data_IF_590226820010
#
_entry.id   IF_590226820010
#
_cell.length_a   1.000
_cell.length_b   1.000
_cell.length_c   1.000
_cell.angle_alpha   90.00
_cell.angle_beta   90.00
_cell.angle_gamma   90.00
#
_symmetry.space_group_name_H-M   'P 1'
#
loop_
_entity.id
_entity.type
_entity.pdbx_description
1 polymer ?
#
# COMPACT_ATOMS: atom_id res chain seq x y z
N UNK A 1 -3.81 -17.00 15.64
CA UNK A 1 -2.80 -17.07 14.69
C UNK A 1 -2.90 -17.83 13.34
N UNK A 2 -3.67 -17.16 12.49
CA UNK A 2 -3.35 -17.51 11.37
C UNK A 2 -2.36 -17.21 10.25
N UNK A 3 -1.92 -18.25 9.73
CA UNK A 3 -0.65 -18.32 9.11
C UNK A 3 -0.58 -17.58 8.03
N UNK A 4 0.24 -16.42 8.04
CA UNK A 4 0.21 -15.41 6.70
C UNK A 4 1.48 -16.13 5.84
N UNK A 5 0.89 -17.34 5.55
CA UNK A 5 1.39 -17.80 4.20
C UNK A 5 0.43 -17.70 3.23
N UNK A 6 1.06 -17.33 1.94
CA UNK A 6 0.02 -17.46 0.98
C UNK A 6 -0.55 -18.97 0.60
N UNK A 7 -1.75 -19.17 -0.03
CA UNK A 7 -2.03 -20.92 -0.09
C UNK A 7 -1.03 -20.85 -1.33
N UNK A 8 -0.65 -22.67 -1.82
CA UNK A 8 0.06 -22.69 -2.86
C UNK A 8 -0.77 -22.49 -4.10
N UNK A 9 0.24 -22.39 -4.96
CA UNK A 9 -0.85 -22.21 -6.87
C UNK A 9 -0.88 -22.92 -7.16
N UNK A 10 -2.39 -23.27 -7.55
CA UNK A 10 -2.61 -24.47 -8.07
C UNK A 10 -3.04 -23.85 -9.59
N UNK A 11 -3.42 -25.29 -10.42
CA UNK A 11 -3.14 -25.39 -11.97
C UNK A 11 -4.52 -24.41 -12.45
N UNK A 12 -5.51 -23.96 -11.70
CA UNK A 12 -6.67 -22.97 -12.68
C UNK A 12 -6.06 -21.39 -12.55
N UNK A 13 -5.36 -21.66 -11.31
CA UNK A 13 -4.72 -20.17 -10.99
C UNK A 13 -3.54 -19.57 -12.09
N UNK A 14 -2.96 -20.99 -12.65
CA UNK A 14 -2.14 -20.77 -13.72
C UNK A 14 -2.68 -20.63 -15.03
N UNK A 15 -3.48 -21.15 -15.59
CA UNK A 15 -4.57 -20.96 -16.43
C UNK A 15 -5.37 -19.94 -16.56
N UNK A 16 -5.63 -19.74 -15.31
CA UNK A 16 -6.71 -18.33 -15.45
C UNK A 16 -5.36 -16.88 -15.94
N UNK A 17 -4.48 -16.72 -15.24
CA UNK A 17 -3.11 -16.36 -14.92
C UNK A 17 -2.64 -16.25 -17.16
N UNK A 18 -2.54 -17.27 -17.32
CA UNK A 18 -2.28 -17.19 -18.40
C UNK A 18 -2.90 -16.98 -19.63
N UNK A 19 -4.07 -17.09 -19.56
CA UNK A 19 -5.43 -16.59 -20.97
C UNK A 19 -5.04 -15.25 -20.32
N UNK A 20 -5.57 -14.43 -19.27
CA UNK A 20 -5.86 -13.11 -19.26
C UNK A 20 -4.67 -12.36 -19.60
N UNK A 21 -3.34 -12.76 -19.04
CA UNK A 21 -2.05 -11.86 -19.77
C UNK A 21 -1.46 -12.03 -21.18
N UNK A 22 -1.70 -13.29 -21.45
CA UNK A 22 -1.98 -13.41 -22.99
C UNK A 22 -2.81 -12.45 -23.98
N UNK A 23 -4.01 -12.70 -23.08
CA UNK A 23 -5.05 -11.66 -24.07
C UNK A 23 -4.86 -10.02 -23.85
N UNK A 24 -3.79 -9.46 -23.11
CA UNK A 24 -3.41 -8.51 -23.22
C UNK A 24 -2.89 -7.71 -24.48
N UNK A 25 -3.19 -6.59 -24.91
CA UNK A 25 -2.75 -6.60 -26.04
C UNK A 25 -1.29 -5.98 -25.53
N UNK A 26 -0.22 -6.36 -26.81
CA UNK A 26 0.92 -6.01 -26.85
C UNK A 26 1.71 -5.23 -27.61
N UNK A 27 2.46 -3.36 -27.46
CA UNK A 27 2.48 -3.27 -26.17
C UNK A 27 0.95 -2.58 -26.05
N UNK A 28 1.07 -1.87 -24.80
CA UNK A 28 -0.14 -1.55 -23.54
C UNK A 28 -1.27 -1.89 -23.38
N UNK A 29 -1.46 -3.47 -23.34
CA UNK A 29 -2.97 -4.32 -22.74
C UNK A 29 -2.90 -3.67 -21.45
N UNK A 30 -3.75 -3.19 -20.53
CA UNK A 30 -4.21 -3.15 -19.69
C UNK A 30 -4.90 -3.88 -18.52
N UNK A 31 -4.58 -4.02 -17.48
CA UNK A 31 -5.22 -4.94 -16.08
C UNK A 31 -5.43 -4.52 -14.91
N UNK A 32 -6.69 -3.99 -14.48
CA UNK A 32 -6.90 -2.82 -13.44
C UNK A 32 -7.28 -4.37 -12.37
N UNK A 33 -6.33 -4.60 -11.22
CA UNK A 33 -6.41 -5.45 -9.73
C UNK A 33 -6.70 -4.49 -9.17
N UNK A 34 -8.13 -5.07 -8.69
CA UNK A 34 -8.72 -3.48 -7.53
C UNK A 34 -7.85 -3.99 -6.20
N UNK A 35 -7.78 -3.10 -5.78
CA UNK A 35 -6.71 -2.72 -4.12
C UNK A 35 -5.02 -3.11 -4.33
N UNK A 36 -4.49 -3.23 -5.61
CA UNK A 36 -3.04 -3.28 -5.98
C UNK A 36 -3.20 -2.27 -7.04
N UNK A 37 -3.37 -2.33 -8.10
CA UNK A 37 -3.23 -1.10 -8.99
C UNK A 37 -3.52 -1.49 -9.98
N UNK A 38 -3.06 -0.81 -11.53
CA UNK A 38 -2.98 -1.37 -13.07
C UNK A 38 -1.63 -1.97 -13.64
N UNK A 39 -1.48 -2.74 -13.73
CA UNK A 39 -0.57 -3.29 -14.64
C UNK A 39 -0.76 -3.01 -16.44
N UNK A 40 0.33 -3.18 -17.15
CA UNK A 40 0.26 -2.61 -18.25
C UNK A 40 1.64 -4.07 -19.33
N UNK A 41 0.93 -4.64 -20.12
CA UNK A 41 1.64 -4.88 -21.06
C UNK A 41 2.75 -4.65 -21.56
N UNK A 42 4.14 -4.51 -21.13
CA UNK A 42 5.15 -3.89 -21.41
C UNK A 42 5.93 -4.84 -22.31
N UNK A 43 5.94 -5.79 -22.51
CA UNK A 43 6.39 -6.63 -23.11
C UNK A 43 6.13 -8.16 -23.49
N UNK A 44 6.69 -9.28 -24.46
CA UNK A 44 6.38 -10.30 -24.67
C UNK A 44 5.29 -11.31 -23.97
N UNK A 45 6.04 -10.88 -22.98
CA UNK A 45 5.90 -12.00 -21.50
C UNK A 45 6.48 -10.60 -20.28
N UNK A 46 6.24 -9.66 -20.25
CA UNK A 46 6.55 -8.70 -19.22
C UNK A 46 5.07 -7.78 -18.53
N UNK A 47 4.55 -7.82 -17.56
CA UNK A 47 4.10 -6.80 -16.87
C UNK A 47 4.75 -5.90 -15.96
N UNK A 48 4.29 -5.09 -16.52
CA UNK A 48 4.58 -3.37 -15.53
C UNK A 48 3.84 -2.54 -14.71
N UNK A 49 3.23 -2.95 -13.22
CA UNK A 49 2.68 -2.18 -12.39
C UNK A 49 2.98 -0.63 -12.77
N UNK A 50 2.05 -0.28 -13.05
CA UNK A 50 2.00 1.58 -13.90
C UNK A 50 1.85 2.44 -12.66
N UNK A 51 0.52 1.96 -11.83
CA UNK A 51 -0.09 2.62 -11.02
C UNK A 51 -0.69 1.69 -10.09
N UNK A 52 -0.73 2.55 -9.16
CA UNK A 52 -1.34 2.08 -7.31
C UNK A 52 -2.69 2.63 -7.44
N UNK A 53 -3.06 1.57 -7.06
CA UNK A 53 -4.99 2.11 -6.26
C UNK A 53 -4.64 1.61 -4.70
N UNK A 54 -5.05 2.81 -4.24
CA UNK A 54 -5.26 2.25 -2.09
C UNK A 54 -6.46 2.57 -1.84
N UNK A 55 -7.29 1.46 -1.68
CA UNK A 55 -8.77 1.86 -1.42
C UNK A 55 -8.71 1.43 0.29
N UNK A 56 -9.39 2.44 0.99
CA UNK A 56 -9.83 2.40 2.44
C UNK A 56 -9.76 1.05 2.37
N UNK A 57 -9.61 0.27 3.86
CA UNK A 57 -10.18 -1.08 4.01
C UNK A 57 -11.56 -0.99 3.94
N UNK A 58 -12.56 -1.35 2.73
CA UNK A 58 -14.08 -1.44 2.79
C UNK A 58 -13.91 -3.13 3.14
N UNK A 59 -14.91 -2.96 4.37
CA UNK A 59 -14.79 -4.63 4.40
C UNK A 59 -15.71 -5.23 3.26
N UNK A 60 -15.14 -5.59 2.71
CA UNK A 60 -15.55 -6.48 1.91
C UNK A 60 -16.29 -7.61 2.02
N UNK A 61 -17.98 -7.97 1.61
CA UNK A 61 -18.79 -8.68 2.15
C UNK A 61 -18.25 -9.96 1.64
N UNK A 62 -16.65 -10.24 0.66
CA UNK A 62 -16.20 -11.28 0.27
C UNK A 62 -15.25 -11.83 0.65
N UNK A 63 -14.58 -11.76 1.89
CA UNK A 63 -12.74 -11.52 1.96
C UNK A 63 -12.20 -11.42 1.40
N UNK A 64 -10.90 -11.20 1.01
CA UNK A 64 -10.15 -10.76 0.29
C UNK A 64 -9.51 -12.06 -0.51
N UNK A 65 -9.89 -11.76 -1.77
CA UNK A 65 -9.73 -12.75 -2.98
C UNK A 65 -7.51 -13.12 -2.85
N UNK A 66 -6.81 -14.14 -2.66
CA UNK A 66 -5.75 -14.72 -2.74
C UNK A 66 -5.11 -13.70 -4.26
N UNK A 67 -6.00 -13.42 -5.23
CA UNK A 67 -5.67 -12.96 -6.70
C UNK A 67 -5.81 -11.04 -6.44
N UNK A 68 -6.36 -10.61 -5.66
CA UNK A 68 -6.04 -8.84 -4.75
C UNK A 68 -4.79 -8.80 -4.17
N UNK A 69 -3.77 -9.27 -4.08
CA UNK A 69 -2.83 -9.73 -3.71
C UNK A 69 -1.64 -9.14 -4.78
N UNK A 70 -0.85 -8.37 -4.75
CA UNK A 70 0.66 -8.10 -5.60
C UNK A 70 1.29 -9.41 -5.31
N UNK A 71 1.67 -9.77 -4.01
CA UNK A 71 2.90 -10.99 -3.71
C UNK A 71 2.03 -12.30 -4.83
N UNK A 72 1.03 -12.59 -4.79
CA UNK A 72 0.44 -14.00 -5.32
C UNK A 72 0.50 -13.49 -6.97
N UNK A 73 0.13 -12.03 -7.69
CA UNK A 73 0.98 -11.84 -8.50
C UNK A 73 2.52 -11.81 -9.56
N UNK A 74 3.16 -11.75 -8.20
CA UNK A 74 4.57 -12.06 -8.67
C UNK A 74 4.90 -13.62 -8.73
N UNK A 75 4.64 -14.38 -7.82
CA UNK A 75 4.35 -15.75 -7.83
C UNK A 75 3.91 -16.34 -8.88
N UNK A 76 2.55 -16.04 -9.66
CA UNK A 76 2.07 -16.64 -10.44
C UNK A 76 2.75 -16.23 -11.57
N UNK A 77 2.93 -15.10 -12.13
CA UNK A 77 4.23 -14.82 -12.96
C UNK A 77 5.74 -15.92 -13.01
N UNK A 78 6.06 -16.13 -11.91
CA UNK A 78 7.34 -16.75 -12.29
C UNK A 78 6.95 -18.09 -12.49
N UNK A 79 5.52 -18.78 -11.70
CA UNK A 79 5.38 -20.23 -12.20
C UNK A 79 5.02 -20.52 -14.28
N UNK A 80 4.81 -19.16 -14.94
CA UNK A 80 4.17 -19.06 -16.21
C UNK A 80 5.69 -18.33 -17.34
N UNK A 81 6.51 -18.30 -16.46
CA UNK A 81 7.51 -17.83 -17.21
C UNK A 81 7.16 -16.03 -17.56
N UNK A 82 6.82 -15.46 -16.90
CA UNK A 82 6.42 -14.03 -17.16
C UNK A 82 7.30 -13.19 -16.00
N UNK A 83 7.64 -11.92 -16.80
CA UNK A 83 8.24 -11.45 -15.70
C UNK A 83 7.15 -9.41 -15.23
N UNK A 84 7.30 -9.47 -13.80
CA UNK A 84 6.65 -8.51 -13.17
C UNK A 84 7.77 -7.49 -13.09
N UNK A 85 7.43 -6.51 -13.54
CA UNK A 85 8.28 -4.91 -13.14
C UNK A 85 7.50 -3.84 -12.53
N UNK A 86 8.08 -3.35 -11.82
CA UNK A 86 7.50 -1.95 -10.76
C UNK A 86 7.94 -1.20 -11.50
N UNK A 87 6.83 0.09 -12.00
CA UNK A 87 7.27 1.16 -12.27
C UNK A 87 6.65 1.94 -11.85
N UNK A 88 6.13 2.61 -10.90
CA UNK A 88 5.03 3.50 -10.49
C UNK A 88 4.93 4.69 -10.95
N UNK A 89 4.28 5.24 -12.02
CA UNK A 89 4.18 6.32 -12.37
C UNK A 89 2.72 7.04 -11.63
N UNK A 90 1.63 6.87 -11.40
CA UNK A 90 0.76 7.73 -10.91
C UNK A 90 -0.10 7.04 -9.55
N UNK A 91 0.07 7.28 -8.62
CA UNK A 91 -0.82 6.10 -7.08
C UNK A 91 -1.78 7.47 -6.84
N UNK A 92 -3.06 6.57 -6.85
CA UNK A 92 -4.41 7.22 -6.27
C UNK A 92 -4.72 6.52 -5.41
N UNK A 93 -5.61 7.15 -4.37
CA UNK A 93 -6.26 6.69 -2.87
C UNK A 93 -7.34 6.96 -3.14
N UNK A 94 -8.45 6.86 -2.25
CA UNK A 94 -10.01 7.15 -2.30
C UNK A 94 -10.06 8.47 -1.99
N UNK A 95 -9.41 9.30 -1.73
CA UNK A 95 -9.70 11.03 -1.46
C UNK A 95 -8.69 11.87 -2.80
N UNK A 96 -7.99 11.02 -3.47
CA UNK A 96 -7.27 11.86 -5.39
C UNK A 96 -5.82 11.07 -5.38
N UNK A 97 -4.71 11.66 -6.23
CA UNK A 97 -3.67 11.65 -5.70
C UNK A 97 -2.64 11.17 -4.65
N UNK A 98 -2.19 10.45 -4.62
CA UNK A 98 -1.37 10.61 -3.46
C UNK A 98 -0.16 11.74 -3.84
N UNK A 99 -0.10 12.21 -3.26
CA UNK A 99 1.02 13.44 -2.77
C UNK A 99 2.21 12.87 -1.74
N UNK A 100 3.28 12.54 -2.64
CA UNK A 100 4.77 12.20 -1.53
C UNK A 100 5.30 13.29 -2.91
N UNK A 101 6.01 14.34 -1.78
CA UNK A 101 7.08 15.30 -2.95
C UNK A 101 8.41 14.44 -2.85
N UNK A 102 9.05 14.53 -3.67
CA UNK A 102 10.45 13.73 -3.59
C UNK A 102 11.54 14.70 -2.99
N UNK A 103 11.02 15.68 -2.82
CA UNK A 103 12.31 16.48 -1.73
C UNK A 103 12.24 15.75 -0.32
N UNK A 104 10.86 15.55 -0.32
CA UNK A 104 10.39 15.23 1.91
C UNK A 104 10.77 13.46 1.89
N UNK A 105 11.03 13.36 0.61
CA UNK A 105 11.62 11.56 0.47
C UNK A 105 12.52 11.51 1.51
N UNK A 106 12.42 10.33 2.73
CA UNK A 106 13.38 10.36 3.78
C UNK A 106 13.00 11.08 5.05
N UNK A 107 12.09 12.33 4.74
CA UNK A 107 11.62 12.94 5.88
C UNK A 107 10.78 12.17 7.22
N UNK A 108 11.85 12.45 8.73
CA UNK A 108 10.98 12.03 9.81
C UNK A 108 10.98 12.90 11.15
N UNK A 109 9.68 12.57 11.19
CA UNK A 109 8.66 13.62 12.63
C UNK A 109 8.29 12.70 13.33
N UNK A 110 8.29 13.30 14.65
CA UNK A 110 7.22 12.75 15.54
C UNK A 110 6.33 13.49 16.29
N UNK A 111 5.35 12.88 16.50
CA UNK A 111 4.30 13.83 17.33
C UNK A 111 4.78 15.11 18.34
N UNK A 112 4.51 16.37 18.33
CA UNK A 112 4.76 16.92 19.17
C UNK A 112 4.54 16.80 20.79
N UNK A 113 3.06 16.40 20.62
CA UNK A 113 2.17 16.12 21.96
C UNK A 113 3.38 14.55 22.57
N UNK A 114 4.46 13.98 22.10
CA UNK A 114 5.33 12.93 22.21
C UNK A 114 4.34 11.80 22.78
N UNK A 115 3.18 11.52 21.88
CA UNK A 115 2.24 9.91 22.06
C UNK A 115 3.16 8.73 21.49
N UNK A 116 4.24 8.88 20.69
CA UNK A 116 4.90 7.97 20.30
C UNK A 116 5.01 7.47 19.04
N UNK A 117 3.61 8.37 18.23
CA UNK A 117 3.78 7.95 16.96
C UNK A 117 5.00 9.08 16.45
N UNK A 118 5.25 8.06 14.67
CA UNK A 118 6.29 8.81 14.16
C UNK A 118 6.20 8.53 12.60
N UNK A 119 6.08 10.18 12.00
CA UNK A 119 5.20 10.15 10.51
C UNK A 119 7.07 9.76 9.95
N UNK A 120 6.83 9.42 8.60
CA UNK A 120 7.62 8.86 7.87
C UNK A 120 7.30 9.25 6.52
N UNK A 121 8.45 10.41 5.64
CA UNK A 121 7.87 10.28 4.00
C UNK A 121 8.70 9.38 3.29
N UNK A 122 8.77 8.40 2.85
CA UNK A 122 8.92 6.91 2.19
C UNK A 122 8.20 7.23 0.84
N UNK A 123 9.02 6.31 0.05
CA UNK A 123 9.19 6.25 -2.01
C UNK A 123 7.83 5.41 -1.99
N UNK A 124 6.84 5.65 -3.04
CA UNK A 124 5.81 4.96 -3.00
C UNK A 124 5.97 3.17 -3.40
N UNK A 125 5.28 2.80 -2.50
CA UNK A 125 5.49 1.18 -2.27
C UNK A 125 3.91 0.54 -2.02
N UNK A 126 4.19 -0.31 -2.91
CA UNK A 126 2.26 -1.47 -2.74
C UNK A 126 2.69 -2.08 -1.63
N UNK A 127 3.50 -2.37 -1.17
CA UNK A 127 3.27 -2.95 0.20
C UNK A 127 3.18 -2.42 1.87
N UNK A 128 2.41 -1.07 1.44
CA UNK A 128 2.87 0.38 2.67
C UNK A 128 1.56 0.81 2.34
N UNK A 129 0.97 0.79 4.06
CA UNK A 129 -0.34 2.04 3.85
C UNK A 129 0.46 3.84 4.02
N UNK A 130 -0.22 4.64 3.68
CA UNK A 130 0.01 5.72 3.71
C UNK A 130 -1.33 6.81 4.16
N UNK A 131 -0.91 7.50 4.96
CA UNK A 131 -2.32 8.59 5.56
C UNK A 131 -1.81 9.96 5.44
N UNK A 132 -2.71 10.40 4.53
CA UNK A 132 -2.62 12.06 4.16
C UNK A 132 -2.81 12.56 5.85
N UNK A 133 -1.92 13.40 5.71
CA UNK A 133 -1.42 14.81 6.76
C UNK A 133 -2.84 15.58 6.61
N UNK A 134 -3.54 15.75 7.69
CA UNK A 134 -4.91 17.02 7.38
C UNK A 134 -4.19 18.02 7.28
N UNK A 135 -4.49 19.71 7.03
CA UNK A 135 -3.85 20.83 6.94
C UNK A 135 -3.62 21.79 8.40
N UNK A 136 -4.54 20.75 9.37
CA UNK A 136 -4.80 21.03 11.10
C UNK A 136 -3.67 20.78 11.91
N UNK A 137 -3.01 19.77 10.53
CA UNK A 137 -1.68 18.98 11.34
C UNK A 137 -2.36 18.20 12.54
N UNK A 138 -3.41 17.78 12.15
CA UNK A 138 -3.80 16.78 13.50
C UNK A 138 -2.85 15.39 13.35
N UNK A 139 -2.83 14.99 14.62
CA UNK A 139 -2.08 13.85 14.73
C UNK A 139 -3.06 12.64 14.65
N UNK A 140 -2.94 11.46 14.00
CA UNK A 140 -3.64 10.44 13.33
C UNK A 140 -3.69 9.41 14.44
N UNK A 141 -2.97 9.04 15.27
CA UNK A 141 -3.07 8.44 16.91
C UNK A 141 -3.11 8.71 17.92
N UNK A 142 -3.03 10.35 18.52
CA UNK A 142 -3.12 10.83 19.30
C UNK A 142 -4.79 11.91 19.35
N UNK A 143 -5.09 12.36 18.33
CA UNK A 143 -5.80 13.52 17.75
C UNK A 143 -5.81 14.80 17.86
N UNK A 144 -4.10 14.99 18.71
CA UNK A 144 -3.97 16.54 19.19
C UNK A 144 -3.47 17.35 17.79
N UNK A 145 -4.32 18.52 17.52
CA UNK A 145 -3.97 19.29 16.91
C UNK A 145 -2.66 20.24 16.99
N UNK A 146 -2.23 20.40 15.47
CA UNK A 146 -0.94 20.91 15.57
C UNK A 146 0.34 20.79 16.04
N UNK A 147 0.31 18.99 16.25
CA UNK A 147 1.20 18.10 16.87
C UNK A 147 1.68 17.45 15.56
N UNK A 148 1.79 17.58 14.48
CA UNK A 148 2.33 16.91 12.82
C UNK A 148 3.42 18.17 12.47
N UNK A 149 4.45 18.09 12.12
CA UNK A 149 5.49 19.09 11.51
C UNK A 149 4.26 19.37 9.83
N UNK A 150 4.97 20.82 10.26
CA UNK A 150 3.99 22.03 9.32
C UNK A 150 4.67 21.80 8.05
N UNK A 151 5.57 21.57 7.37
CA UNK A 151 6.18 20.14 6.11
C UNK A 151 5.39 19.57 5.99
N UNK A 152 4.68 18.72 6.75
CA UNK A 152 4.20 17.54 6.33
C UNK A 152 2.44 17.73 5.83
N UNK A 153 1.91 19.10 5.92
CA UNK A 153 0.51 19.32 5.72
C UNK A 153 0.08 19.09 4.43
N UNK A 154 -0.65 18.22 4.09
CA UNK A 154 -1.42 17.82 2.83
C UNK A 154 -0.17 16.42 2.21
N UNK A 155 0.69 16.22 3.08
CA UNK A 155 1.62 15.08 2.15
C UNK A 155 1.06 13.98 3.34
N UNK A 156 0.96 12.75 2.02
CA UNK A 156 0.50 11.57 2.55
C UNK A 156 2.50 10.64 3.06
N UNK A 157 2.06 10.29 4.71
CA UNK A 157 2.94 9.56 4.81
C UNK A 157 2.80 8.36 5.38
N UNK A 158 3.61 7.73 5.73
CA UNK A 158 3.99 6.33 6.55
C UNK A 158 3.62 6.60 8.24
N UNK A 159 2.53 6.38 8.90
CA UNK A 159 2.50 6.19 10.08
C UNK A 159 3.41 5.06 10.72
N UNK A 160 3.99 5.43 12.03
CA UNK A 160 4.63 4.14 13.23
C UNK A 160 3.86 4.84 14.41
N UNK A 161 3.35 3.80 14.61
CA UNK A 161 2.13 3.81 16.06
C UNK A 161 2.36 2.61 16.86
N UNK A 162 3.59 1.59 16.69
CA UNK A 162 3.96 1.10 17.82
C UNK A 162 4.59 1.31 19.39
N UNK A 163 4.99 2.64 19.56
CA UNK A 163 5.16 3.16 20.58
C UNK A 163 4.26 3.88 21.15
N UNK A 164 2.94 4.41 20.43
CA UNK A 164 1.48 4.52 20.77
C UNK A 164 1.08 3.93 21.84
N UNK A 165 0.85 3.13 20.81
CA UNK A 165 -0.18 1.14 21.19
C UNK A 165 0.88 1.21 22.70
N UNK A 166 2.06 0.92 22.52
CA UNK A 166 2.55 0.23 23.84
C UNK A 166 2.35 1.21 24.91
N UNK A 167 2.81 2.72 24.80
CA UNK A 167 2.42 3.56 26.12
C UNK A 167 0.71 3.46 26.43
N UNK A 168 -0.34 3.27 25.08
CA UNK A 168 -1.60 3.08 25.94
C UNK A 168 -1.96 1.26 26.81
N UNK A 169 -1.09 0.08 26.66
CA UNK A 169 -1.03 -0.74 27.24
C UNK A 169 -0.70 -0.75 28.42
N UNK A 170 0.61 0.22 28.70
CA UNK A 170 1.00 0.71 29.82
C UNK A 170 -0.22 1.42 31.10
N UNK A 171 -0.93 2.14 30.51
CA UNK A 171 -1.60 3.37 31.22
C UNK A 171 -2.62 2.30 31.55
N UNK A 172 -3.41 1.66 30.62
CA UNK A 172 -4.44 0.46 31.23
C UNK A 172 -3.85 -0.55 32.13
N UNK A 173 -2.76 -1.03 32.32
CA UNK A 173 -2.74 -2.26 33.48
C UNK A 173 -2.09 -1.21 34.72
N UNK A 174 -1.77 0.16 34.59
CA UNK A 174 -1.71 0.84 35.68
C UNK A 174 -3.10 0.98 36.49
N UNK A 175 -4.25 0.96 35.83
CA UNK A 175 -5.71 1.23 35.99
C UNK A 175 -6.51 0.27 36.58
N UNK A 176 -5.26 -1.05 36.49
CA UNK A 176 -6.17 -2.09 37.35
C UNK A 176 -5.34 -2.60 38.65
#
# INVERSE_FOLDING_TARGET
>A
MTSDTLPPVNQEDIEWAYYLWNSLANPDGRWVLPGVGAYVRSGVKELTLKEIHFSKPTENAFSQSVFDQHHWIMVLADNIGWKVVESVTLATDNEGEINIPDDLVGHVSVCANRCGAVFRVEELNTMQQYIKIQEDLTCPCCGEKHSVDPSLAGVHIVLDDKSYRMNQEKIIKEEE
#
